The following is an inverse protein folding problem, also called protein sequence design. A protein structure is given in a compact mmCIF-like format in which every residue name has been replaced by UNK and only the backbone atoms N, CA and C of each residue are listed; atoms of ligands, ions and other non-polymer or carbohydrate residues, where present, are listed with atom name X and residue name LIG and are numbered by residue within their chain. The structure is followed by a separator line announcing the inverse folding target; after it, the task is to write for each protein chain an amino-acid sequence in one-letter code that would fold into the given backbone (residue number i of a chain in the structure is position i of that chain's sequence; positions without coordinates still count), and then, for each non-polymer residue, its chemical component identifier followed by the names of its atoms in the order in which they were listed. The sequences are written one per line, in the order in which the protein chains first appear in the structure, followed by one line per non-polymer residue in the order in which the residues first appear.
data_IF_243774329483
#
_entry.id   IF_243774329483
#
_cell.length_a   1.000
_cell.length_b   1.000
_cell.length_c   1.000
_cell.angle_alpha   90.00
_cell.angle_beta   90.00
_cell.angle_gamma   90.00
#
_symmetry.space_group_name_H-M   'P 1'
#
loop_
_entity.id
_entity.type
_entity.pdbx_description
1 polymer ?
#
# COMPACT_ATOMS: atom_id res chain seq x y z
N UNK A 1 -21.38 -24.11 10.52
CA UNK A 1 -19.86 -23.92 11.60
C UNK A 1 -19.05 -23.98 10.73
N UNK A 2 -18.22 -23.06 10.62
CA UNK A 2 -16.58 -23.27 9.82
C UNK A 2 -15.71 -23.56 10.33
N UNK A 3 -15.08 -24.41 9.64
CA UNK A 3 -13.48 -25.09 10.03
C UNK A 3 -12.57 -24.49 10.22
N UNK A 4 -11.76 -24.83 11.58
CA UNK A 4 -10.53 -23.96 11.76
C UNK A 4 -9.92 -23.63 10.45
N UNK A 5 -9.05 -22.96 10.22
CA UNK A 5 -7.66 -22.84 9.16
C UNK A 5 -6.38 -23.15 9.79
N UNK A 6 -5.57 -24.01 9.41
CA UNK A 6 -4.53 -24.61 9.41
C UNK A 6 -3.29 -23.54 9.60
N UNK A 7 -2.77 -23.08 10.65
CA UNK A 7 -1.74 -21.68 10.07
C UNK A 7 -0.72 -22.09 9.23
N UNK A 8 -0.12 -23.80 9.53
CA UNK A 8 0.77 -24.44 8.44
C UNK A 8 0.27 -24.18 6.81
N UNK A 9 -0.72 -24.17 6.40
CA UNK A 9 -0.97 -23.44 5.41
C UNK A 9 -0.99 -22.16 4.85
N UNK A 10 -0.92 -21.25 5.70
CA UNK A 10 -0.92 -20.27 5.51
C UNK A 10 0.53 -19.37 5.80
N UNK A 11 1.39 -19.96 6.27
CA UNK A 11 3.05 -19.14 6.78
C UNK A 11 3.39 -19.12 5.50
N UNK A 12 3.54 -19.95 4.09
CA UNK A 12 4.33 -18.97 3.06
C UNK A 12 3.73 -17.23 2.61
N UNK A 13 2.06 -17.87 2.68
CA UNK A 13 1.56 -16.88 2.25
C UNK A 13 1.68 -15.28 2.85
N UNK A 14 1.87 -15.60 4.19
CA UNK A 14 1.57 -14.51 5.22
C UNK A 14 3.39 -13.95 5.02
N UNK A 15 4.31 -15.01 5.16
CA UNK A 15 5.71 -14.48 4.86
C UNK A 15 5.79 -13.39 3.95
N UNK A 16 5.19 -14.29 2.52
CA UNK A 16 5.28 -13.24 1.52
C UNK A 16 4.80 -11.87 1.17
N UNK A 17 3.42 -11.95 2.00
CA UNK A 17 2.57 -10.49 2.04
C UNK A 17 3.53 -9.53 3.37
N UNK A 18 4.14 -9.97 3.92
CA UNK A 18 5.18 -9.23 4.96
C UNK A 18 6.20 -8.70 4.75
N UNK A 19 6.50 -9.42 3.86
CA UNK A 19 8.34 -9.47 3.29
C UNK A 19 7.57 -8.17 2.32
N UNK A 20 6.84 -8.37 1.27
CA UNK A 20 6.53 -7.34 0.18
C UNK A 20 5.61 -6.34 0.85
N UNK A 21 4.88 -6.32 1.81
CA UNK A 21 4.25 -5.08 2.26
C UNK A 21 5.90 -4.23 2.86
N UNK A 22 7.01 -4.94 3.96
CA UNK A 22 7.81 -3.92 4.15
C UNK A 22 8.33 -3.21 3.32
N UNK A 23 8.88 -3.99 1.84
CA UNK A 23 9.96 -3.65 1.12
C UNK A 23 9.06 -2.44 0.70
N UNK A 24 7.49 -2.66 -0.05
CA UNK A 24 6.79 -1.48 0.08
C UNK A 24 7.16 0.09 0.60
N UNK A 25 6.71 -0.59 2.22
CA UNK A 25 7.39 0.40 3.61
C UNK A 25 9.07 1.08 3.22
N UNK A 26 9.52 0.25 2.45
CA UNK A 26 11.26 0.61 2.71
C UNK A 26 11.30 1.98 1.43
N UNK A 27 10.41 1.15 0.50
CA UNK A 27 10.34 2.21 -0.95
C UNK A 27 9.34 3.65 -0.47
N UNK A 28 8.46 3.27 0.56
CA UNK A 28 7.78 4.71 0.77
C UNK A 28 8.42 5.78 1.67
N UNK A 29 9.56 5.34 2.51
CA UNK A 29 10.03 5.84 2.96
C UNK A 29 11.22 6.16 2.22
N UNK A 30 12.11 5.81 1.35
CA UNK A 30 12.92 6.83 0.78
C UNK A 30 12.17 8.13 -0.17
N UNK A 31 10.73 7.60 -1.21
CA UNK A 31 10.44 8.22 -1.41
C UNK A 31 9.99 9.87 -0.67
N UNK A 32 9.71 9.14 0.58
CA UNK A 32 9.44 10.74 1.19
C UNK A 32 10.74 11.55 1.80
N UNK A 33 11.04 10.64 2.11
CA UNK A 33 12.22 11.51 2.22
C UNK A 33 13.00 12.11 1.53
N UNK A 34 12.90 11.88 -0.07
CA UNK A 34 13.26 12.56 -1.21
C UNK A 34 12.42 13.82 -1.11
N UNK A 35 11.06 14.09 -1.03
CA UNK A 35 10.33 14.75 -1.56
C UNK A 35 10.40 15.68 -0.47
N UNK A 36 10.26 15.28 0.67
CA UNK A 36 11.11 16.25 1.84
C UNK A 36 11.97 17.30 1.75
N UNK A 37 13.04 17.16 0.81
CA UNK A 37 14.01 18.05 0.70
C UNK A 37 13.61 18.99 -0.38
N UNK A 38 12.25 18.84 -0.93
CA UNK A 38 11.87 20.13 -1.93
C UNK A 38 10.15 20.83 -1.08
N UNK A 39 10.42 20.05 0.26
CA UNK A 39 8.64 20.69 0.97
C UNK A 39 8.60 21.98 1.38
N UNK A 40 9.82 23.10 1.56
CA UNK A 40 9.92 24.54 1.91
C UNK A 40 9.76 24.80 0.50
N UNK A 41 10.18 24.82 -0.46
CA UNK A 41 10.34 24.80 -1.61
C UNK A 41 8.94 25.04 -2.49
N UNK A 42 8.37 23.58 -2.58
CA UNK A 42 6.63 23.36 -2.52
C UNK A 42 5.59 23.67 -1.71
N UNK A 43 6.10 24.54 -0.27
CA UNK A 43 5.13 25.02 0.48
C UNK A 43 5.29 27.07 0.13
N UNK A 44 6.45 27.17 -0.29
CA UNK A 44 6.46 28.80 -0.89
C UNK A 44 5.81 29.36 -2.11
N UNK A 45 5.77 28.20 -3.02
CA UNK A 45 5.14 27.78 -4.25
C UNK A 45 3.87 27.80 -4.20
N UNK A 46 3.30 27.13 -2.72
CA UNK A 46 1.99 26.96 -2.78
C UNK A 46 0.88 28.19 -2.10
N UNK A 47 1.72 29.14 -1.46
CA UNK A 47 1.48 30.78 -0.91
C UNK A 47 0.88 31.88 -2.35
N UNK A 48 1.46 31.14 -3.47
CA UNK A 48 1.51 32.83 -4.87
C UNK A 48 0.49 31.04 -5.86
N UNK A 49 0.09 29.86 -5.37
CA UNK A 49 -0.31 29.02 -6.63
C UNK A 49 -1.47 28.31 -6.12
N UNK A 50 -2.25 28.25 -6.32
CA UNK A 50 -3.51 27.39 -6.20
C UNK A 50 -3.68 25.53 -6.01
N UNK A 51 -3.08 26.04 -7.37
CA UNK A 51 -2.32 24.60 -8.43
C UNK A 51 -1.21 24.11 -7.48
N UNK A 52 0.15 24.67 -7.17
CA UNK A 52 0.91 24.02 -6.56
C UNK A 52 0.50 24.13 -4.91
N UNK A 53 -0.96 24.37 -3.99
CA UNK A 53 -1.08 24.03 -2.98
C UNK A 53 -2.02 22.53 -3.33
N UNK A 54 -2.59 22.33 -4.08
CA UNK A 54 -3.45 21.22 -4.64
C UNK A 54 -2.29 20.01 -4.99
N UNK A 55 -1.26 20.06 -5.73
CA UNK A 55 -0.68 19.51 -6.08
C UNK A 55 0.03 19.08 -4.98
N UNK A 56 0.86 19.88 -3.69
CA UNK A 56 1.65 19.44 -2.31
C UNK A 56 0.39 18.82 -1.27
N UNK A 57 -1.10 18.72 -1.01
CA UNK A 57 -1.88 18.93 -0.70
C UNK A 57 -1.84 16.88 -1.23
N UNK A 58 -2.19 16.92 -2.19
CA UNK A 58 -2.45 15.33 -3.00
C UNK A 58 -0.83 14.53 -2.67
N UNK A 59 0.37 15.80 -2.53
CA UNK A 59 1.13 14.41 -2.60
C UNK A 59 1.56 14.12 -1.15
N UNK A 60 0.89 14.84 0.36
CA UNK A 60 1.07 14.31 1.25
C UNK A 60 0.04 13.89 1.83
N UNK A 61 -1.14 13.43 0.55
CA UNK A 61 -2.48 12.61 1.15
C UNK A 61 -1.79 11.55 0.22
N UNK A 62 -1.35 11.11 -0.88
CA UNK A 62 -1.69 10.18 -1.39
C UNK A 62 -0.11 9.49 -1.02
N UNK A 63 0.82 9.91 -0.36
CA UNK A 63 2.06 9.12 0.53
C UNK A 63 1.38 8.70 1.52
N UNK A 64 0.85 9.44 2.26
CA UNK A 64 0.47 9.05 3.56
C UNK A 64 -0.71 8.19 3.69
N UNK A 65 -1.57 7.95 2.98
CA UNK A 65 -2.71 6.67 2.75
C UNK A 65 -1.98 5.42 2.12
N UNK A 66 -0.97 5.71 1.09
CA UNK A 66 -0.21 4.43 0.44
C UNK A 66 0.50 3.98 2.00
N UNK A 67 0.86 4.71 2.38
CA UNK A 67 1.97 4.05 3.64
C UNK A 67 0.99 3.45 4.67
N UNK A 68 0.26 4.05 5.37
CA UNK A 68 -0.58 3.75 6.41
C UNK A 68 -1.38 2.29 5.65
N UNK A 69 -1.69 1.95 4.29
CA UNK A 69 -2.46 0.79 3.79
C UNK A 69 -1.13 -0.24 3.88
N UNK A 70 0.32 -0.13 3.40
CA UNK A 70 1.40 -0.55 3.77
C UNK A 70 1.83 -0.79 4.98
N UNK A 71 1.57 -0.10 6.37
CA UNK A 71 1.67 -0.84 7.42
C UNK A 71 0.72 -1.71 7.94
N UNK A 72 -0.58 -1.41 7.58
CA UNK A 72 -1.53 -1.85 8.06
C UNK A 72 -1.59 -3.17 7.25
N UNK A 73 -0.85 -3.76 6.40
CA UNK A 73 -0.57 -4.57 5.47
C UNK A 73 0.23 -5.70 5.88
N UNK A 74 1.28 -5.12 6.57
CA UNK A 74 2.52 -5.59 6.99
C UNK A 74 2.13 -6.30 8.68
N UNK A 75 0.92 -5.69 8.79
CA UNK A 75 0.57 -6.12 10.83
C UNK A 75 -0.42 -7.19 10.73
N UNK A 76 -1.04 -6.90 9.35
CA UNK A 76 -2.27 -8.19 9.55
C UNK A 76 -1.86 -9.62 9.59
N UNK A 77 -1.01 -9.89 9.24
CA UNK A 77 -0.04 -11.38 9.57
C UNK A 77 0.45 -11.68 10.85
N UNK A 78 0.35 -10.69 11.47
CA UNK A 78 1.04 -10.87 12.83
C UNK A 78 -0.35 -11.08 13.50
N UNK A 79 -1.54 -10.69 13.53
CA UNK A 79 -3.13 -10.40 13.73
C UNK A 79 -3.08 -11.97 13.92
N UNK A 80 -3.37 -12.05 12.37
CA UNK A 80 -3.51 -13.56 11.58
C UNK A 80 -2.97 -15.36 12.26
N UNK A 81 -1.39 -14.47 12.86
CA UNK A 81 -0.92 -15.84 13.85
C UNK A 81 -2.03 -15.90 15.23
N UNK A 82 -2.69 -15.30 15.78
CA UNK A 82 -3.33 -15.05 16.96
C UNK A 82 -4.99 -15.52 16.86
N UNK A 83 -5.22 -16.29 15.64
CA UNK A 83 -6.60 -17.12 15.55
C UNK A 83 -6.64 -17.93 14.56
N UNK A 84 -7.40 -18.91 14.56
CA UNK A 84 -7.77 -19.69 13.32
C UNK A 84 -9.03 -20.31 13.20
N UNK A 85 -10.01 -18.71 13.46
CA UNK A 85 -11.28 -18.55 13.25
C UNK A 85 -11.38 -17.92 11.86
N UNK A 86 -11.35 -18.49 10.98
CA UNK A 86 -12.07 -18.60 9.65
C UNK A 86 -12.42 -17.18 8.84
N UNK A 87 -13.67 -17.13 9.91
CA UNK A 87 -14.37 -15.39 9.76
C UNK A 87 -13.96 -14.26 9.84
N UNK A 88 -12.84 -14.58 10.52
CA UNK A 88 -11.56 -13.70 11.07
C UNK A 88 -10.75 -12.91 10.10
N UNK A 89 -10.28 -14.13 9.80
CA UNK A 89 -9.29 -14.10 8.76
C UNK A 89 -9.75 -13.78 7.47
N UNK A 90 -10.54 -14.29 6.83
CA UNK A 90 -11.74 -13.66 5.30
C UNK A 90 -11.47 -12.65 5.41
N UNK A 91 -12.34 -12.00 6.93
CA UNK A 91 -12.66 -11.00 6.84
C UNK A 91 -11.50 -9.55 6.99
N UNK A 92 -10.78 -10.57 7.50
CA UNK A 92 -9.31 -9.42 7.60
C UNK A 92 -8.81 -9.53 6.34
N UNK A 93 -8.11 -10.24 5.70
CA UNK A 93 -8.04 -10.56 4.31
C UNK A 93 -8.80 -9.38 2.91
N UNK A 94 -10.43 -9.57 3.34
CA UNK A 94 -10.87 -8.51 2.69
C UNK A 94 -10.94 -7.42 2.95
N UNK A 95 -11.29 -7.18 4.02
CA UNK A 95 -10.60 -5.64 4.66
C UNK A 95 -8.91 -5.23 4.32
N UNK A 96 -8.23 -5.94 3.89
CA UNK A 96 -6.92 -5.69 3.81
C UNK A 96 -7.05 -5.30 2.48
N UNK A 97 -7.68 -6.70 1.29
CA UNK A 97 -7.66 -6.15 0.34
C UNK A 97 -8.26 -4.43 0.13
N UNK A 98 -9.48 -4.02 -0.04
CA UNK A 98 -10.15 -3.38 -0.18
C UNK A 98 -9.18 -1.80 0.40
N UNK A 99 -8.57 -1.75 1.56
CA UNK A 99 -7.31 -0.84 1.82
C UNK A 99 -6.71 -0.66 0.83
N UNK A 100 -6.07 -1.51 0.65
CA UNK A 100 -4.59 -1.47 -0.43
C UNK A 100 -4.96 -0.95 -1.74
N UNK A 101 -6.07 -1.66 -2.07
CA UNK A 101 -6.66 -0.97 -3.36
C UNK A 101 -7.24 0.01 -3.55
N UNK A 102 -8.37 1.12 -2.71
CA UNK A 102 -8.54 2.21 -2.74
C UNK A 102 -7.19 2.90 -2.52
N UNK A 103 -6.43 2.39 -1.18
CA UNK A 103 -4.67 3.61 -1.86
C UNK A 103 -4.16 3.51 -2.82
N UNK A 104 -4.05 2.24 -3.72
CA UNK A 104 -3.43 2.05 -5.00
C UNK A 104 -4.04 3.16 -5.40
N UNK A 105 -5.55 3.04 -5.88
CA UNK A 105 -6.53 4.03 -6.82
C UNK A 105 -6.13 5.35 -6.81
N UNK A 106 -6.19 6.12 -5.23
CA UNK A 106 -5.85 7.51 -4.71
C UNK A 106 -4.39 7.42 -4.94
N UNK A 107 -3.65 6.48 -5.03
CA UNK A 107 -2.29 7.18 -5.62
C UNK A 107 -1.67 7.25 -7.07
N UNK A 108 -2.74 5.82 -7.49
CA UNK A 108 -2.54 6.20 -9.32
C UNK A 108 -3.19 6.97 -9.87
N UNK A 109 -4.22 7.53 -9.24
CA UNK A 109 -4.76 8.94 -9.53
C UNK A 109 -4.11 9.99 -9.69
N UNK A 110 -2.95 9.89 -8.86
CA UNK A 110 -2.13 11.43 -8.94
C UNK A 110 -0.85 10.89 -9.25
N UNK A 111 -0.60 10.15 -8.94
CA UNK A 111 1.29 9.06 -9.22
C UNK A 111 1.28 8.51 -10.43
N UNK A 112 1.76 9.20 -11.69
CA UNK A 112 1.61 8.84 -13.11
C UNK A 112 2.05 9.68 -13.85
N UNK A 113 2.14 9.43 -15.35
CA UNK A 113 3.09 9.98 -16.37
C UNK A 113 2.71 11.07 -17.05
N UNK A 114 1.23 11.34 -17.03
CA UNK A 114 0.53 11.75 -17.32
C UNK A 114 0.44 13.49 -16.13
N UNK A 115 0.34 12.88 -14.71
CA UNK A 115 0.20 13.59 -13.91
C UNK A 115 0.98 14.60 -13.46
N UNK A 116 2.28 13.81 -13.18
CA UNK A 116 3.71 13.98 -12.62
C UNK A 116 4.70 14.35 -14.07
N UNK A 117 5.00 15.36 -14.52
CA UNK A 117 5.74 15.71 -15.27
C UNK A 117 6.94 15.75 -14.55
N UNK A 118 7.73 14.97 -15.18
CA UNK A 118 9.44 15.33 -14.58
C UNK A 118 10.07 15.97 -15.37
N UNK A 119 11.03 16.77 -14.23
CA UNK A 119 11.16 17.86 -14.09
C UNK A 119 12.72 17.74 -14.40
N UNK A 120 13.48 18.51 -15.43
CA UNK A 120 15.08 18.38 -15.84
C UNK A 120 15.55 18.73 -14.75
N UNK A 121 17.03 18.33 -14.34
CA UNK A 121 17.65 19.08 -13.47
C UNK A 121 17.18 18.46 -11.82
N UNK A 122 16.15 18.24 -11.34
CA UNK A 122 15.73 17.81 -9.97
C UNK A 122 15.37 16.25 -9.57
N UNK A 123 16.76 15.27 -10.00
CA UNK A 123 16.80 14.41 -9.81
C UNK A 123 15.84 13.68 -8.89
N UNK A 124 16.32 14.03 -7.89
CA UNK A 124 16.06 13.27 -6.20
C UNK A 124 14.17 13.56 -6.11
N UNK A 125 13.79 14.54 -7.18
CA UNK A 125 12.18 14.74 -6.76
C UNK A 125 11.63 13.33 -8.00
N UNK A 126 12.40 13.46 -9.29
CA UNK A 126 11.80 12.44 -9.77
C UNK A 126 12.11 10.57 -10.02
N UNK A 127 12.85 10.46 -9.15
CA UNK A 127 13.24 9.31 -8.45
C UNK A 127 12.31 9.03 -7.78
N UNK A 128 11.63 10.15 -6.53
CA UNK A 128 10.47 10.08 -5.97
C UNK A 128 9.34 9.69 -6.54
N UNK A 129 8.88 10.39 -7.74
CA UNK A 129 7.87 10.52 -8.51
C UNK A 129 8.36 8.93 -8.92
N UNK A 130 9.21 7.90 -9.54
CA UNK A 130 9.27 6.99 -9.95
C UNK A 130 9.15 5.77 -8.69
N UNK A 131 9.65 5.83 -7.99
CA UNK A 131 9.67 5.38 -6.48
C UNK A 131 7.81 4.76 -6.66
N UNK A 132 7.41 6.37 -6.19
CA UNK A 132 5.92 6.26 -5.72
C UNK A 132 5.29 5.69 -6.97
N UNK A 133 5.44 5.53 -8.14
CA UNK A 133 4.64 4.30 -9.29
C UNK A 133 4.59 3.19 -8.47
N UNK A 134 6.14 3.02 -8.31
CA UNK A 134 6.64 1.69 -8.14
C UNK A 134 5.52 1.13 -6.66
N UNK A 135 5.35 2.15 -5.48
CA UNK A 135 4.62 2.11 -4.32
C UNK A 135 3.10 1.43 -4.98
N UNK A 136 2.88 2.28 -5.81
CA UNK A 136 1.51 2.31 -6.64
C UNK A 136 1.40 0.56 -7.21
N UNK A 137 1.86 -0.54 -8.14
CA UNK A 137 2.04 -1.66 -8.23
C UNK A 137 2.53 -2.10 -6.99
N UNK A 138 3.29 -2.21 -6.16
CA UNK A 138 3.30 -3.06 -4.83
C UNK A 138 2.04 -3.03 -3.93
N UNK A 139 0.80 -2.12 -3.82
CA UNK A 139 0.10 -1.80 -3.43
C UNK A 139 -1.10 -2.53 -4.42
N UNK A 140 -1.14 -2.71 -5.27
CA UNK A 140 -2.12 -4.04 -6.37
C UNK A 140 -1.50 -5.11 -6.19
N UNK A 141 -0.69 -5.77 -6.30
CA UNK A 141 0.26 -6.83 -6.19
C UNK A 141 -0.04 -7.40 -4.81
N UNK A 142 -0.01 -6.63 -3.66
CA UNK A 142 -0.57 -6.47 -1.85
C UNK A 142 -2.19 -7.21 -2.21
N UNK A 143 -3.05 -6.07 -2.89
CA UNK A 143 -4.05 -5.78 -2.87
C UNK A 143 -4.80 -7.25 -3.34
N UNK A 144 -4.32 -7.86 -4.54
CA UNK A 144 -4.69 -9.17 -5.42
C UNK A 144 -4.09 -10.02 -4.12
N UNK A 145 -3.05 -10.39 -3.62
CA UNK A 145 -2.31 -11.16 -2.83
C UNK A 145 -3.26 -11.61 -1.91
N UNK A 146 -3.67 -10.44 -1.18
CA UNK A 146 -5.08 -10.68 0.01
C UNK A 146 -6.19 -10.99 -0.25
N UNK A 147 -6.53 -10.74 -1.66
CA UNK A 147 -8.06 -11.35 -1.91
C UNK A 147 -7.81 -12.93 -2.90
N UNK A 148 -6.74 -13.22 -3.21
CA UNK A 148 -6.31 -14.45 -2.94
C UNK A 148 -6.50 -15.50 -1.70
N UNK A 149 -6.20 -14.73 -0.70
CA UNK A 149 -5.75 -15.06 0.55
C UNK A 149 -7.32 -15.18 1.14
N UNK A 150 -8.16 -14.28 1.23
CA UNK A 150 -9.99 -14.07 1.25
C UNK A 150 -10.43 -15.29 0.69
N UNK A 151 -10.20 -15.88 -0.41
CA UNK A 151 -10.88 -17.04 -1.26
C UNK A 151 -10.12 -17.96 -0.56
N UNK A 152 -9.12 -18.38 -1.01
CA UNK A 152 -8.13 -19.84 -0.24
C UNK A 152 -8.84 -19.95 1.49
N UNK A 153 -8.71 -19.36 1.93
CA UNK A 153 -9.38 -18.94 3.63
C UNK A 153 -11.12 -19.48 3.53
N UNK A 154 -11.66 -18.84 2.82
CA UNK A 154 -13.13 -18.82 2.27
C UNK A 154 -13.13 -20.49 2.47
N UNK A 155 -12.72 -20.70 1.50
CA UNK A 155 -12.81 -22.14 0.75
C UNK A 155 -12.48 -23.51 1.91
N UNK A 156 -11.16 -22.87 3.07
CA UNK A 156 -10.43 -24.25 3.95
C UNK A 156 -11.63 -23.95 5.23
N UNK A 157 -12.38 -22.62 5.41
CA UNK A 157 -13.68 -22.31 6.56
C UNK A 157 -14.69 -23.22 6.01
N UNK A 158 -14.86 -23.58 4.51
CA UNK A 158 -16.24 -24.26 4.28
C UNK A 158 -16.01 -26.30 4.58
N UNK A 159 -14.40 -26.25 4.78
CA UNK A 159 -13.87 -27.42 4.97
C UNK A 159 -14.29 -28.11 3.30
N UNK A 160 -13.82 -27.61 2.12
CA UNK A 160 -13.24 -28.05 0.88
C UNK A 160 -11.62 -28.64 0.60
N UNK A 161 -10.96 -27.63 1.37
CA UNK A 161 -9.38 -28.14 1.58
C UNK A 161 -8.99 -28.12 3.09
#
# INVERSE_FOLDING_TARGET
MTSPIPLAKSILQLTLTSALSGYGLFLSYQNITRLQQYEQQSEKAAEWSNTAAERLHKTRTTQTSGTISLIVSFLTPIIALSTSNSTYLVSAAAANTAVLMFSRQHMANFWNEKEQTRIPFVQKFNDAVRGSEQVVQILGLLGASWAVTAVGWGVMGQGWL
#
